data_IF_653768688496
#
_entry.id   IF_653768688496
#
_cell.length_a   1.000
_cell.length_b   1.000
_cell.length_c   1.000
_cell.angle_alpha   90.00
_cell.angle_beta   90.00
_cell.angle_gamma   90.00
#
_symmetry.space_group_name_H-M   'P 1'
#
loop_
_entity.id
_entity.type
_entity.pdbx_description
1 polymer ?
#
# COMPACT_ATOMS: atom_id res chain seq x y z
N UNK A 1 61.54 21.73 -12.74
CA UNK A 1 60.88 21.44 -11.24
C UNK A 1 59.63 21.40 -11.12
N UNK A 2 58.30 21.34 -12.10
CA UNK A 2 57.15 21.56 -11.67
C UNK A 2 56.31 20.16 -12.30
N UNK A 3 57.26 19.17 -13.45
CA UNK A 3 56.80 18.26 -13.68
C UNK A 3 56.89 17.06 -12.48
N UNK A 4 57.83 16.92 -11.72
CA UNK A 4 58.39 15.80 -11.22
C UNK A 4 56.99 15.81 -9.82
N UNK A 5 57.19 16.98 -9.63
CA UNK A 5 55.56 17.56 -8.46
C UNK A 5 54.34 16.97 -9.00
N UNK A 6 53.73 17.53 -10.00
CA UNK A 6 52.85 16.53 -10.92
C UNK A 6 52.45 15.00 -11.30
N UNK A 7 53.79 14.28 -10.97
CA UNK A 7 53.89 13.10 -11.45
C UNK A 7 53.83 12.60 -10.12
N UNK A 8 54.35 12.82 -9.05
CA UNK A 8 54.15 12.24 -7.47
C UNK A 8 52.55 12.37 -7.10
N UNK A 9 52.18 13.84 -7.28
CA UNK A 9 50.47 14.01 -7.30
C UNK A 9 49.68 12.65 -8.13
N UNK A 10 50.23 12.31 -8.88
CA UNK A 10 49.13 11.62 -9.46
C UNK A 10 49.46 9.72 -9.13
N UNK A 11 50.65 9.62 -8.96
CA UNK A 11 50.69 8.28 -7.96
C UNK A 11 50.34 8.25 -6.80
N UNK A 12 50.35 9.05 -5.86
CA UNK A 12 49.06 9.44 -4.81
C UNK A 12 47.52 8.62 -5.50
N UNK A 13 47.24 9.78 -5.92
CA UNK A 13 45.58 9.36 -6.56
C UNK A 13 45.81 7.47 -7.35
N UNK A 14 46.41 7.97 -8.28
CA UNK A 14 46.21 5.82 -8.54
C UNK A 14 46.75 4.54 -7.76
N UNK A 15 47.44 5.00 -6.70
CA UNK A 15 48.03 4.34 -5.65
C UNK A 15 46.41 3.91 -4.69
N UNK A 16 45.57 5.51 -4.27
CA UNK A 16 44.37 5.54 -3.49
C UNK A 16 43.73 4.37 -4.76
N UNK A 17 43.49 4.68 -5.65
CA UNK A 17 42.21 4.23 -6.58
C UNK A 17 42.63 2.63 -6.41
N UNK A 18 43.80 2.43 -7.17
CA UNK A 18 44.35 0.90 -6.84
C UNK A 18 44.10 0.07 -5.72
N UNK A 19 44.31 0.73 -4.29
CA UNK A 19 43.54 0.28 -3.28
C UNK A 19 42.36 0.12 -2.67
N UNK A 20 41.43 0.96 -3.59
CA UNK A 20 40.37 1.39 -3.27
C UNK A 20 39.49 -0.28 -3.45
N UNK A 21 39.20 -0.90 -2.04
CA UNK A 21 38.09 -1.78 -2.12
C UNK A 21 36.72 -1.09 -2.34
N UNK A 22 35.87 -1.74 -3.24
CA UNK A 22 34.65 -1.37 -3.13
C UNK A 22 34.23 -1.89 -2.57
N UNK A 23 33.04 -1.63 -1.54
CA UNK A 23 32.05 -2.01 -0.36
C UNK A 23 31.30 -3.30 -1.19
N UNK A 24 31.00 -4.04 -1.24
CA UNK A 24 30.58 -5.17 -1.86
C UNK A 24 28.83 -4.98 -1.80
N UNK A 25 28.24 -4.53 -3.50
CA UNK A 25 27.49 -4.22 -3.80
C UNK A 25 25.89 -5.07 -3.15
N UNK A 26 26.77 -6.32 -2.43
CA UNK A 26 25.60 -7.23 -1.93
C UNK A 26 25.04 -6.88 -0.52
N UNK A 27 25.73 -6.28 -0.29
CA UNK A 27 25.34 -5.94 1.69
C UNK A 27 24.20 -5.39 1.60
N UNK A 28 24.39 -3.94 0.50
CA UNK A 28 23.25 -2.60 -0.29
C UNK A 28 21.55 -3.35 -0.53
N UNK A 29 22.00 -4.76 -1.86
CA UNK A 29 20.80 -5.25 -1.91
C UNK A 29 19.95 -6.08 -0.99
N UNK A 30 20.93 -6.76 -0.35
CA UNK A 30 20.43 -7.18 1.17
C UNK A 30 19.42 -6.63 1.94
N UNK A 31 20.09 -6.21 2.58
CA UNK A 31 18.86 -4.50 3.27
C UNK A 31 17.83 -3.79 2.04
N UNK A 32 17.33 -3.93 0.93
CA UNK A 32 16.63 -3.36 0.31
C UNK A 32 15.74 -4.74 -0.37
N UNK A 33 16.36 -5.98 -0.02
CA UNK A 33 15.26 -6.80 -0.25
C UNK A 33 14.89 -7.82 1.18
N UNK A 34 15.42 -7.31 2.26
CA UNK A 34 15.08 -7.34 3.88
C UNK A 34 13.73 -6.60 4.38
N UNK A 35 13.95 -5.30 4.28
CA UNK A 35 13.16 -4.01 4.15
C UNK A 35 11.59 -4.39 3.28
N UNK A 36 11.94 -4.66 1.71
CA UNK A 36 10.60 -5.34 1.45
C UNK A 36 10.04 -6.49 1.74
N UNK A 37 10.82 -7.49 2.16
CA UNK A 37 10.57 -8.60 3.02
C UNK A 37 9.67 -8.74 4.41
N UNK A 38 10.45 -7.69 5.22
CA UNK A 38 9.78 -6.41 6.27
C UNK A 38 8.31 -5.99 5.98
N UNK A 39 8.03 -4.92 4.85
CA UNK A 39 7.17 -4.66 4.51
C UNK A 39 5.79 -5.43 4.21
N UNK A 40 6.56 -6.53 3.16
CA UNK A 40 5.18 -7.40 2.62
C UNK A 40 4.51 -8.15 4.18
N UNK A 41 5.55 -8.78 5.01
CA UNK A 41 5.39 -9.47 6.12
C UNK A 41 3.84 -8.55 6.96
N UNK A 42 4.12 -6.93 7.19
CA UNK A 42 3.45 -5.98 7.88
C UNK A 42 1.99 -6.17 7.16
N UNK A 43 2.08 -5.58 5.54
CA UNK A 43 1.00 -5.80 4.70
C UNK A 43 0.56 -7.40 5.00
N UNK A 44 0.71 -8.36 4.97
CA UNK A 44 0.63 -9.28 4.84
C UNK A 44 -0.62 -9.84 6.32
N UNK A 45 -0.09 -9.16 7.33
CA UNK A 45 -0.66 -9.50 8.67
C UNK A 45 -1.99 -8.24 8.74
N UNK A 46 -2.01 -6.91 8.41
CA UNK A 46 -3.11 -5.90 8.32
C UNK A 46 -4.11 -6.31 7.29
N UNK A 47 -3.58 -6.86 6.43
CA UNK A 47 -4.74 -7.42 5.59
C UNK A 47 -5.52 -9.06 6.35
N UNK A 48 -5.02 -10.04 6.72
CA UNK A 48 -5.69 -10.70 7.79
C UNK A 48 -6.36 -10.21 8.48
N UNK A 49 -6.40 -8.98 9.01
CA UNK A 49 -6.67 -8.71 10.47
C UNK A 49 -8.63 -7.57 10.01
N UNK A 50 -8.43 -7.14 8.71
CA UNK A 50 -9.11 -6.52 7.96
C UNK A 50 -10.61 -7.26 8.07
N UNK A 51 -10.59 -9.08 8.32
CA UNK A 51 -12.27 -9.17 8.49
C UNK A 51 -12.58 -9.33 9.32
N UNK A 52 -11.63 -8.67 10.26
CA UNK A 52 -12.84 -9.32 12.00
C UNK A 52 -13.71 -7.67 12.26
N UNK A 53 -13.61 -6.70 11.01
CA UNK A 53 -14.36 -5.21 10.76
C UNK A 53 -16.29 -5.40 10.42
N UNK A 54 -15.89 -6.86 9.95
CA UNK A 54 -17.21 -7.22 9.51
C UNK A 54 -18.64 -7.04 10.38
N UNK A 55 -18.25 -6.99 11.55
CA UNK A 55 -19.10 -7.08 13.04
C UNK A 55 -19.52 -6.06 12.72
N UNK A 56 -19.37 -4.84 12.47
CA UNK A 56 -20.08 -2.90 12.33
C UNK A 56 -21.09 -3.29 11.24
N UNK A 57 -20.91 -4.25 9.81
CA UNK A 57 -21.44 -4.09 8.77
C UNK A 57 -22.68 -4.88 8.99
N UNK A 58 -22.53 -6.14 9.07
CA UNK A 58 -24.03 -7.05 9.48
C UNK A 58 -24.98 -6.46 10.14
N UNK A 59 -25.03 -5.18 11.02
CA UNK A 59 -26.27 -4.35 11.28
C UNK A 59 -27.08 -3.43 10.53
N UNK A 60 -26.06 -2.95 9.34
CA UNK A 60 -26.21 -1.73 8.33
C UNK A 60 -26.56 -2.84 7.12
N UNK A 61 -26.81 -3.84 7.15
CA UNK A 61 -26.85 -4.81 5.74
C UNK A 61 -28.62 -4.69 5.66
N UNK A 62 -29.13 -3.87 4.95
CA UNK A 62 -30.78 -3.88 4.40
C UNK A 62 -31.55 -5.12 4.00
N UNK A 63 -30.40 -6.14 4.20
CA UNK A 63 -30.85 -7.24 3.25
C UNK A 63 -31.33 -7.76 1.72
N UNK A 64 -32.15 -8.20 1.48
CA UNK A 64 -32.70 -8.74 0.21
C UNK A 64 -33.13 -7.45 -0.21
N UNK A 65 -33.72 -7.19 -1.28
CA UNK A 65 -34.91 -6.15 -2.19
C UNK A 65 -35.90 -6.22 -1.30
N UNK A 66 -35.89 -7.87 -1.10
CA UNK A 66 -38.12 -8.38 -0.74
C UNK A 66 -38.16 -8.28 0.69
N UNK A 67 -36.94 -9.11 1.54
CA UNK A 67 -36.89 -7.90 2.88
C UNK A 67 -37.43 -6.53 3.22
N UNK A 68 -36.68 -6.23 2.36
CA UNK A 68 -36.79 -4.74 2.77
C UNK A 68 -38.08 -3.89 2.11
N UNK A 69 -38.84 -4.79 1.16
CA UNK A 69 -40.30 -4.20 0.89
C UNK A 69 -41.19 -4.43 1.42
N UNK A 70 -41.11 -5.99 1.84
CA UNK A 70 -41.87 -6.49 2.92
C UNK A 70 -42.04 -5.74 4.26
N UNK A 71 -40.92 -5.39 4.70
CA UNK A 71 -40.73 -4.34 5.82
C UNK A 71 -41.55 -2.86 5.56
N UNK A 72 -41.13 -2.05 4.53
CA UNK A 72 -42.13 -0.82 3.94
C UNK A 72 -43.25 -1.53 4.05
N UNK A 73 -43.80 -2.27 3.08
CA UNK A 73 -45.51 -2.26 3.33
C UNK A 73 -46.02 -2.67 4.27
N UNK A 74 -45.31 -3.59 5.29
CA UNK A 74 -46.19 -3.81 6.86
C UNK A 74 -46.28 -2.19 7.47
N UNK A 75 -45.25 -1.49 7.50
CA UNK A 75 -45.32 -0.13 7.90
C UNK A 75 -45.71 0.59 7.04
N UNK A 76 -46.90 0.62 6.22
CA UNK A 76 -47.88 1.37 5.43
C UNK A 76 -46.88 2.36 4.42
N UNK A 77 -45.15 1.80 3.92
CA UNK A 77 -44.46 2.71 3.17
C UNK A 77 -44.94 2.31 2.18
N UNK A 78 -44.16 3.04 0.54
CA UNK A 78 -44.04 2.67 -0.73
C UNK A 78 -43.47 1.50 -0.52
N UNK A 79 -43.07 1.14 -1.68
CA UNK A 79 -42.14 0.12 -2.85
C UNK A 79 -40.82 0.46 -2.86
N UNK A 80 -39.94 -0.63 -2.74
CA UNK A 80 -38.42 0.12 -3.03
C UNK A 80 -38.23 0.95 -3.84
N UNK A 81 -38.83 0.43 -4.91
CA UNK A 81 -38.34 1.01 -6.23
C UNK A 81 -39.27 2.08 -6.15
N UNK A 82 -40.28 2.32 -5.84
CA UNK A 82 -41.33 4.16 -6.07
C UNK A 82 -40.08 4.90 -4.77
N UNK A 83 -39.89 3.84 -4.14
CA UNK A 83 -39.09 4.91 -2.31
C UNK A 83 -37.49 5.61 -3.41
N UNK A 84 -37.20 4.99 -4.27
CA UNK A 84 -36.37 5.33 -4.80
C UNK A 84 -36.77 6.18 -6.56
N UNK A 85 -37.28 5.96 -6.76
CA UNK A 85 -37.75 7.26 -7.88
C UNK A 85 -38.28 8.45 -7.19
N UNK A 86 -38.43 8.39 -6.37
CA UNK A 86 -38.87 9.71 -5.59
C UNK A 86 -37.75 10.79 -4.81
N UNK A 87 -36.42 10.11 -4.90
CA UNK A 87 -35.14 10.79 -4.80
C UNK A 87 -34.28 10.87 -5.86
N UNK A 88 -34.76 10.59 -6.91
CA UNK A 88 -34.18 11.18 -8.28
C UNK A 88 -34.59 12.66 -8.46
N UNK A 89 -33.68 13.51 -8.52
CA UNK A 89 -33.88 14.75 -8.99
C UNK A 89 -32.83 15.06 -10.39
N UNK A 90 -33.26 14.55 -10.89
CA UNK A 90 -32.26 14.79 -12.50
C UNK A 90 -33.39 14.44 -13.47
N UNK A 91 -34.50 15.03 -13.51
CA UNK A 91 -35.50 15.42 -14.56
C UNK A 91 -35.96 16.72 -13.76
#
# INVERSE_FOLDING_TARGET
>A
MKSETYAKSLEGVLKSAREFESEPLSESLNSTRDDLLRAAALVAVLSMNNVADDRFQLGRQLGSAWSQDHRRTRMGATNVLEHRRKRSTWR
#
